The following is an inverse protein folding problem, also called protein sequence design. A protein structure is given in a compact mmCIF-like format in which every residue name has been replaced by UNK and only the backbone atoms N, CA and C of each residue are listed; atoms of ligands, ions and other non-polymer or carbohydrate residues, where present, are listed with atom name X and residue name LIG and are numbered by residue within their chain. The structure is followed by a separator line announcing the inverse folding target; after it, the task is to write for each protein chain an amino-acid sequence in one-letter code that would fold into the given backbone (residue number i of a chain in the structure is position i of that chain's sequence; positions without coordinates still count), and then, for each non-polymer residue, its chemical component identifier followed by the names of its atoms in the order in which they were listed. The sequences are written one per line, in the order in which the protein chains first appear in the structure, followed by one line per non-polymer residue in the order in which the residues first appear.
data_IF_678047743134
#
_entry.id   IF_678047743134
#
_cell.length_a   1.000
_cell.length_b   1.000
_cell.length_c   1.000
_cell.angle_alpha   90.00
_cell.angle_beta   90.00
_cell.angle_gamma   90.00
#
_symmetry.space_group_name_H-M   'P 1'
#
loop_
_entity.id
_entity.type
_entity.pdbx_description
1 polymer ?
#
# COMPACT_ATOMS: atom_id res chain seq x y z
N UNK A 1 10.84 -14.27 -11.18
CA UNK A 1 10.88 -12.20 -10.87
C UNK A 1 11.21 -12.21 -9.15
N UNK A 2 12.48 -11.32 -9.13
CA UNK A 2 13.68 -11.40 -8.28
C UNK A 2 12.77 -9.97 -7.48
N UNK A 3 12.21 -9.18 -8.48
CA UNK A 3 11.80 -7.67 -8.28
C UNK A 3 10.63 -7.86 -7.10
N UNK A 4 9.47 -8.88 -7.52
CA UNK A 4 8.66 -8.90 -6.43
C UNK A 4 8.50 -9.72 -5.43
N UNK A 5 10.17 -10.71 -5.08
CA UNK A 5 10.52 -10.93 -3.94
C UNK A 5 10.75 -9.90 -3.35
N UNK A 6 11.92 -8.61 -3.68
CA UNK A 6 12.33 -7.54 -3.40
C UNK A 6 10.91 -6.82 -2.56
N UNK A 7 10.02 -5.87 -3.56
CA UNK A 7 8.73 -5.73 -3.19
C UNK A 7 8.04 -6.04 -1.73
N UNK A 8 7.88 -7.75 -1.71
CA UNK A 8 7.50 -8.16 -0.44
C UNK A 8 8.00 -7.66 0.93
N UNK A 9 9.73 -7.70 0.70
CA UNK A 9 10.52 -7.89 2.22
C UNK A 9 10.20 -6.05 2.02
N UNK A 10 10.67 -5.38 1.30
CA UNK A 10 10.79 -3.92 1.48
C UNK A 10 9.42 -3.27 1.88
N UNK A 11 8.15 -3.32 1.37
CA UNK A 11 6.93 -2.58 1.28
C UNK A 11 5.81 -3.80 2.02
N UNK A 12 6.35 -5.20 2.26
CA UNK A 12 5.69 -5.32 3.07
C UNK A 12 4.32 -5.71 2.86
N UNK A 13 3.64 -5.65 1.36
CA UNK A 13 1.96 -6.11 1.02
C UNK A 13 0.69 -6.92 1.61
N UNK A 14 -0.48 -6.91 2.00
CA UNK A 14 -1.02 -7.99 2.10
C UNK A 14 -1.15 -8.15 1.24
N UNK A 15 -1.50 -8.10 -0.48
CA UNK A 15 -1.86 -8.83 -1.25
C UNK A 15 -0.84 -8.64 -2.33
N UNK A 16 -0.15 -9.45 -2.46
CA UNK A 16 0.99 -9.37 -3.95
C UNK A 16 0.02 -9.34 -5.47
N UNK A 17 -1.46 -9.54 -5.02
CA UNK A 17 -2.12 -9.36 -6.97
C UNK A 17 -2.15 -7.79 -6.38
N UNK A 18 -2.04 -7.29 -5.30
CA UNK A 18 -1.98 -5.90 -5.66
C UNK A 18 -0.92 -4.77 -6.13
N UNK A 19 0.23 -5.73 -5.82
CA UNK A 19 1.76 -4.96 -6.41
C UNK A 19 2.01 -5.49 -7.51
N UNK A 20 1.48 -6.51 -8.15
CA UNK A 20 1.50 -7.45 -9.36
C UNK A 20 0.40 -6.21 -10.26
N UNK A 21 -0.47 -6.01 -9.78
CA UNK A 21 -1.04 -4.69 -11.00
C UNK A 21 -0.93 -3.33 -10.80
N UNK A 22 -0.04 -3.28 -9.92
CA UNK A 22 1.13 -1.90 -9.62
C UNK A 22 2.25 -2.09 -10.91
N UNK A 23 3.07 -2.90 -10.44
CA UNK A 23 4.20 -2.86 -11.51
C UNK A 23 4.01 -3.24 -12.56
N UNK A 24 3.73 -4.25 -12.94
CA UNK A 24 3.76 -4.81 -14.13
C UNK A 24 2.36 -4.75 -14.98
N UNK A 25 1.05 -4.28 -14.98
CA UNK A 25 0.57 -4.95 -15.09
C UNK A 25 0.49 -3.48 -16.41
N UNK A 26 0.70 -2.59 -16.72
CA UNK A 26 0.78 -1.24 -17.53
C UNK A 26 1.89 -1.26 -17.94
N UNK A 27 2.04 -2.13 -19.40
CA UNK A 27 2.98 -1.82 -20.37
C UNK A 27 1.65 -0.90 -21.44
N UNK A 28 1.95 0.33 -21.71
CA UNK A 28 1.37 1.36 -22.63
C UNK A 28 2.42 0.46 -23.68
N UNK A 29 1.27 0.14 -24.72
CA UNK A 29 1.75 -0.24 -25.90
C UNK A 29 1.02 1.10 -26.52
N UNK A 30 2.15 1.86 -27.08
CA UNK A 30 1.32 3.08 -28.19
C UNK A 30 1.35 2.17 -29.64
N UNK A 31 0.18 2.17 -30.20
CA UNK A 31 0.35 1.71 -31.55
C UNK A 31 -0.01 2.87 -32.26
N UNK A 32 0.97 3.01 -33.21
CA UNK A 32 0.43 3.83 -34.29
C UNK A 32 0.09 3.13 -35.79
N UNK A 33 -1.09 2.65 -35.94
CA UNK A 33 -1.25 1.91 -36.87
C UNK A 33 -1.31 0.28 -36.54
N UNK A 34 -0.64 -0.77 -37.41
CA UNK A 34 -0.46 -1.88 -37.03
C UNK A 34 1.49 -2.57 -36.44
N UNK A 35 1.86 -1.55 -36.08
CA UNK A 35 3.29 -1.14 -35.86
C UNK A 35 3.47 -1.19 -34.30
N UNK A 36 4.14 -1.62 -33.61
CA UNK A 36 4.73 -1.52 -32.24
C UNK A 36 5.62 -0.77 -32.14
N UNK A 37 5.50 0.44 -31.45
CA UNK A 37 6.50 1.64 -31.70
C UNK A 37 7.22 1.70 -30.64
N UNK A 38 6.28 1.75 -29.50
CA UNK A 38 6.83 2.14 -28.03
C UNK A 38 6.25 1.46 -26.54
N UNK A 39 7.23 0.83 -26.07
CA UNK A 39 6.91 0.13 -24.48
C UNK A 39 6.27 0.84 -23.55
N UNK A 40 6.22 1.30 -22.65
CA UNK A 40 6.17 2.26 -21.37
C UNK A 40 6.09 1.27 -20.45
N UNK A 41 7.37 1.18 -19.29
CA UNK A 41 6.60 0.46 -18.14
C UNK A 41 6.55 1.16 -17.02
N UNK A 42 5.12 0.99 -16.23
CA UNK A 42 5.08 1.73 -15.13
C UNK A 42 5.03 1.05 -13.98
N UNK A 43 6.28 1.53 -12.98
CA UNK A 43 6.45 0.61 -11.42
C UNK A 43 5.47 0.98 -10.81
N UNK A 44 4.72 1.70 -10.68
CA UNK A 44 3.50 1.74 -9.77
C UNK A 44 3.72 2.31 -8.51
N UNK A 45 4.97 3.02 -8.11
CA UNK A 45 5.66 3.26 -6.92
C UNK A 45 4.69 4.90 -6.21
N UNK A 46 3.37 4.90 -6.51
CA UNK A 46 2.43 5.97 -5.77
C UNK A 46 2.52 5.19 -4.37
N UNK A 47 1.86 6.16 -3.63
CA UNK A 47 1.33 5.96 -2.00
C UNK A 47 0.65 4.75 -1.92
N UNK A 48 0.94 4.05 -0.88
CA UNK A 48 0.01 2.95 -0.94
C UNK A 48 -0.69 3.22 0.94
N UNK A 49 -2.02 2.64 0.59
CA UNK A 49 -3.13 3.19 1.82
C UNK A 49 -2.68 1.89 2.56
N UNK A 50 -2.19 2.74 4.22
CA UNK A 50 -2.04 1.71 5.60
C UNK A 50 -2.99 0.41 5.28
N UNK A 51 -3.88 0.39 5.03
CA UNK A 51 -4.81 -0.48 5.36
C UNK A 51 -4.13 -2.30 3.99
N UNK A 52 -3.88 -1.36 3.27
CA UNK A 52 -2.78 -2.32 2.02
C UNK A 52 -1.50 -3.05 2.54
N UNK A 53 -0.73 -2.43 3.83
CA UNK A 53 0.20 -2.96 4.09
C UNK A 53 0.29 -3.78 5.24
N UNK A 54 1.27 -4.17 5.36
CA UNK A 54 1.13 -5.23 6.82
C UNK A 54 2.57 -4.62 7.79
N UNK A 55 1.54 -4.22 8.87
CA UNK A 55 2.11 -3.85 10.13
C UNK A 55 1.22 -3.11 11.63
N UNK A 56 2.04 -2.78 11.92
CA UNK A 56 1.21 -2.49 13.81
C UNK A 56 1.01 -1.17 13.84
N UNK A 57 -0.62 -0.61 13.73
CA UNK A 57 -1.30 0.83 13.98
C UNK A 57 -1.46 0.47 15.60
N UNK A 58 -0.64 1.46 16.63
CA UNK A 58 -0.59 1.82 17.54
C UNK A 58 -0.93 3.67 17.69
N UNK A 59 -1.01 3.59 19.20
CA UNK A 59 -1.66 5.07 19.61
C UNK A 59 -3.46 5.47 19.28
N UNK A 60 -3.58 6.34 19.23
CA UNK A 60 -4.94 6.56 19.23
C UNK A 60 -5.52 6.90 20.87
N UNK A 61 -7.13 7.48 20.89
CA UNK A 61 -7.44 7.75 21.81
C UNK A 61 -8.01 6.27 22.29
N UNK A 62 -7.20 5.74 23.55
CA UNK A 62 -7.75 4.24 24.08
C UNK A 62 -9.54 4.57 24.35
N UNK A 63 -9.99 3.65 25.00
CA UNK A 63 -11.28 3.19 24.52
C UNK A 63 -12.09 4.07 25.80
N UNK A 64 -13.77 3.54 25.89
CA UNK A 64 -14.43 4.40 26.30
C UNK A 64 -13.97 4.49 27.89
N UNK A 65 -14.43 5.99 28.66
CA UNK A 65 -14.33 7.08 29.53
C UNK A 65 -14.66 5.98 30.91
N UNK A 66 -14.80 4.46 30.46
CA UNK A 66 -15.18 3.81 32.11
C UNK A 66 -14.25 2.75 32.01
N UNK A 67 -13.70 2.43 31.69
CA UNK A 67 -12.77 0.96 31.90
C UNK A 67 -11.59 1.59 32.76
N UNK A 68 -10.75 2.64 33.10
CA UNK A 68 -9.90 2.56 33.44
C UNK A 68 -9.67 2.72 34.84
N UNK A 69 -9.03 1.82 35.49
CA UNK A 69 -9.13 2.07 37.00
C UNK A 69 -7.84 2.42 37.60
N UNK A 70 -7.67 3.09 38.83
CA UNK A 70 -6.81 3.12 39.29
C UNK A 70 -6.07 1.82 40.30
N UNK A 71 -5.18 1.93 40.51
CA UNK A 71 -4.39 1.16 41.64
C UNK A 71 -5.13 0.24 42.24
N UNK A 72 -6.27 1.50 43.01
CA UNK A 72 -7.37 1.22 43.98
C UNK A 72 -8.39 0.53 43.27
N UNK A 73 -8.46 0.21 42.40
CA UNK A 73 -9.65 -0.06 41.77
C UNK A 73 -11.14 0.94 41.02
N UNK A 74 -10.74 2.19 41.44
CA UNK A 74 -11.97 3.02 41.79
C UNK A 74 -11.69 3.71 39.69
N UNK A 75 -12.95 4.23 39.37
CA UNK A 75 -12.45 4.96 37.98
C UNK A 75 -11.51 5.97 38.49
N UNK A 76 -10.74 6.12 37.35
CA UNK A 76 -9.53 6.98 37.02
C UNK A 76 -9.85 8.35 36.97
N UNK A 77 -9.52 9.35 37.44
CA UNK A 77 -10.56 10.95 37.75
C UNK A 77 -10.06 11.25 36.33
N UNK A 78 -10.75 12.33 35.73
CA UNK A 78 -10.85 12.76 34.14
C UNK A 78 -9.42 14.06 34.43
N UNK A 79 -8.70 14.26 35.29
CA UNK A 79 -7.31 14.92 35.62
C UNK A 79 -6.17 14.01 34.94
N UNK A 80 -6.57 12.80 34.90
CA UNK A 80 -5.15 11.86 34.53
C UNK A 80 -5.80 11.46 33.21
N UNK A 81 -6.17 12.59 32.34
CA UNK A 81 -6.06 12.35 30.58
C UNK A 81 -4.51 11.89 30.56
N UNK A 82 -4.04 10.82 30.25
CA UNK A 82 -2.88 10.44 29.53
C UNK A 82 -3.62 11.27 27.74
N UNK A 83 -2.36 12.33 27.74
CA UNK A 83 -2.15 12.80 26.35
C UNK A 83 -2.39 12.29 25.30
N UNK A 84 -3.45 12.17 24.30
CA UNK A 84 -4.02 11.54 23.79
C UNK A 84 -2.43 11.48 22.76
N UNK A 85 -2.22 9.43 22.55
CA UNK A 85 -0.80 9.18 21.84
C UNK A 85 -1.05 9.18 20.47
N UNK A 86 0.15 9.83 20.20
CA UNK A 86 -0.26 10.14 18.52
C UNK A 86 -0.34 8.86 17.84
N UNK A 87 -0.82 8.40 16.66
CA UNK A 87 -1.31 7.99 15.96
C UNK A 87 0.09 7.15 15.35
N UNK A 88 0.12 5.83 15.18
CA UNK A 88 1.58 5.42 14.69
C UNK A 88 0.93 4.25 14.25
N UNK A 89 1.40 4.36 12.74
CA UNK A 89 2.05 2.86 11.64
C UNK A 89 3.49 2.86 11.73
N UNK A 90 3.79 1.49 12.23
CA UNK A 90 5.41 0.67 11.98
C UNK A 90 4.68 -0.28 10.91
N UNK A 91 5.49 -0.20 9.75
CA UNK A 91 5.27 -1.06 8.62
C UNK A 91 5.74 -2.10 9.01
N UNK A 92 5.78 -3.56 8.59
CA UNK A 92 6.64 -4.27 8.74
C UNK A 92 7.49 -4.73 7.29
N UNK A 93 7.60 -3.62 6.38
CA UNK A 93 8.66 -3.88 5.50
C UNK A 93 9.58 -3.19 5.83
N UNK A 94 11.04 -3.61 5.27
CA UNK A 94 12.37 -3.27 5.97
C UNK A 94 12.88 -1.55 5.55
N UNK A 95 11.90 -1.10 4.33
CA UNK A 95 12.50 0.10 3.80
C UNK A 95 11.44 1.29 4.21
N UNK A 96 10.19 1.25 4.26
CA UNK A 96 9.53 2.07 5.16
C UNK A 96 9.33 2.58 6.39
N UNK A 97 9.53 4.05 6.62
CA UNK A 97 10.03 4.40 8.04
C UNK A 97 8.60 4.18 8.57
N UNK A 98 8.37 4.71 9.98
CA UNK A 98 7.39 4.50 11.04
C UNK A 98 6.81 5.66 10.41
N UNK A 99 5.70 6.12 10.38
CA UNK A 99 4.39 7.04 10.18
C UNK A 99 3.89 7.15 10.95
N UNK A 100 4.04 9.04 11.67
CA UNK A 100 3.10 9.47 12.68
C UNK A 100 1.87 10.46 12.15
N UNK A 101 0.85 10.72 13.07
CA UNK A 101 -0.55 11.43 12.81
C UNK A 101 -1.17 11.81 14.12
N UNK A 102 -1.07 13.23 13.86
CA UNK A 102 -1.58 13.66 15.28
C UNK A 102 -3.02 13.10 15.37
N UNK A 103 -3.65 12.84 16.82
CA UNK A 103 -4.91 12.79 16.79
C UNK A 103 -6.12 13.62 16.77
N UNK A 104 -5.46 15.05 16.44
CA UNK A 104 -6.50 15.90 16.41
C UNK A 104 -7.31 15.26 15.11
N UNK A 105 -6.40 15.05 13.97
CA UNK A 105 -6.68 14.93 12.42
C UNK A 105 -7.06 13.75 12.19
N UNK A 106 -6.19 12.84 13.17
CA UNK A 106 -6.63 11.47 12.10
C UNK A 106 -7.08 10.15 13.57
N UNK A 107 -7.66 9.47 13.12
CA UNK A 107 -8.07 8.60 14.04
C UNK A 107 -7.81 6.93 13.67
N UNK A 108 -8.43 5.84 14.46
CA UNK A 108 -7.73 4.34 13.81
C UNK A 108 -9.06 3.91 13.31
N UNK A 109 -9.81 3.74 12.38
CA UNK A 109 -10.55 2.97 11.93
C UNK A 109 -10.54 1.33 11.78
N UNK A 110 -11.81 0.48 12.43
CA UNK A 110 -11.79 -0.77 12.23
C UNK A 110 -12.76 -1.40 11.28
N UNK A 111 -12.45 -2.01 11.19
CA UNK A 111 -13.03 -2.67 9.57
C UNK A 111 -12.91 -3.89 9.12
N UNK A 112 -14.27 -4.77 8.60
CA UNK A 112 -14.35 -6.52 8.46
C UNK A 112 -13.57 -6.41 7.22
N UNK A 113 -12.58 -7.17 6.90
CA UNK A 113 -12.39 -7.81 5.68
C UNK A 113 -12.38 -9.32 5.15
N UNK A 114 -12.98 -10.15 4.50
CA UNK A 114 -12.96 -11.12 3.93
C UNK A 114 -11.86 -11.65 3.46
N UNK A 115 -11.57 -12.94 3.35
CA UNK A 115 -10.20 -13.57 2.50
C UNK A 115 -10.66 -14.20 1.55
N UNK A 116 -9.82 -14.87 0.48
CA UNK A 116 -10.14 -15.62 -0.26
C UNK A 116 -11.65 -17.00 0.04
N UNK A 117 -11.09 -17.32 1.31
CA UNK A 117 -11.69 -18.62 1.73
C UNK A 117 -12.68 -18.15 2.63
N UNK A 118 -13.32 -16.66 2.69
CA UNK A 118 -14.51 -16.82 2.83
C UNK A 118 -14.46 -16.33 4.52
N UNK A 119 -13.03 -16.41 5.21
CA UNK A 119 -13.12 -16.08 6.76
C UNK A 119 -12.95 -14.44 6.81
N UNK A 120 -13.82 -13.86 7.51
CA UNK A 120 -13.92 -12.20 8.08
C UNK A 120 -12.82 -12.35 8.82
N UNK A 121 -12.45 -11.57 8.78
CA UNK A 121 -10.73 -10.69 9.53
C UNK A 121 -11.28 -9.33 9.95
N UNK A 122 -10.96 -8.96 11.05
CA UNK A 122 -11.15 -7.50 11.94
C UNK A 122 -9.71 -6.80 11.36
N UNK A 123 -9.88 -5.72 10.81
CA UNK A 123 -8.23 -5.12 10.34
C UNK A 123 -8.97 -3.30 10.79
N UNK A 124 -7.24 -3.11 10.75
CA UNK A 124 -7.23 -1.51 11.38
C UNK A 124 -7.05 -0.54 10.10
N UNK A 125 -7.26 0.14 9.73
CA UNK A 125 -6.47 1.68 9.22
C UNK A 125 -6.41 2.92 9.70
N UNK A 126 -5.91 3.46 8.80
CA UNK A 126 -5.95 5.08 9.64
C UNK A 126 -6.46 6.05 8.49
N UNK A 127 -7.66 6.78 9.55
CA UNK A 127 -8.29 7.66 8.81
C UNK A 127 -7.88 9.26 8.99
N UNK A 128 -7.56 9.98 8.32
CA UNK A 128 -7.65 11.21 8.58
C UNK A 128 -8.35 12.48 7.99
N UNK A 129 -9.24 13.26 8.40
CA UNK A 129 -9.61 14.50 8.35
C UNK A 129 -9.36 14.80 7.40
N UNK A 130 -10.64 16.00 6.49
CA UNK A 130 -9.90 16.86 5.68
C UNK A 130 -10.40 18.17 5.93
N UNK A 131 -9.35 19.13 6.13
CA UNK A 131 -9.55 20.23 6.06
C UNK A 131 -11.17 21.02 5.62
N UNK A 132 -11.31 20.92 4.34
CA UNK A 132 -12.03 21.10 3.20
C UNK A 132 -13.66 20.90 3.61
N UNK A 133 -14.05 20.66 4.68
CA UNK A 133 -15.50 20.18 5.79
C UNK A 133 -15.80 19.32 6.30
N UNK A 134 -16.08 19.26 7.26
CA UNK A 134 -17.03 18.16 8.66
C UNK A 134 -17.29 16.64 8.19
N UNK A 135 -17.15 16.84 6.79
CA UNK A 135 -17.56 14.97 6.51
C UNK A 135 -16.68 14.41 6.09
N UNK A 136 -15.60 15.11 5.13
CA UNK A 136 -14.79 13.99 4.23
C UNK A 136 -13.45 13.69 4.87
N UNK A 137 -13.21 12.30 4.42
CA UNK A 137 -12.22 11.75 5.45
C UNK A 137 -11.45 11.02 4.41
N UNK A 138 -10.12 10.81 4.29
CA UNK A 138 -9.16 10.19 3.42
C UNK A 138 -8.43 8.91 4.26
N UNK A 139 -8.68 7.66 3.78
CA UNK A 139 -7.23 7.03 4.51
C UNK A 139 -5.38 7.55 4.29
N UNK A 140 -5.45 7.03 5.52
CA UNK A 140 -3.97 7.32 5.43
C UNK A 140 -2.87 6.51 4.56
N UNK A 141 -2.11 7.40 3.78
CA UNK A 141 -0.96 6.71 2.61
C UNK A 141 0.43 7.25 2.95
N UNK A 142 1.00 6.17 2.51
CA UNK A 142 2.28 5.81 2.90
C UNK A 142 3.35 5.81 1.06
N UNK A 143 3.74 6.78 1.22
CA UNK A 143 5.31 6.49 0.33
C UNK A 143 6.05 6.13 -0.72
N UNK A 144 6.10 5.25 -1.14
CA UNK A 144 6.59 3.90 -1.05
C UNK A 144 8.14 4.33 -2.30
N UNK A 145 7.61 5.69 -3.07
CA UNK A 145 8.79 6.34 -4.37
C UNK A 145 10.17 5.94 -3.89
N UNK A 146 10.40 6.98 -2.45
CA UNK A 146 12.18 6.65 -2.29
C UNK A 146 12.61 5.76 -1.50
N UNK A 147 11.79 4.86 -1.13
CA UNK A 147 12.03 3.72 -0.54
C UNK A 147 12.44 2.23 -1.48
N UNK A 148 11.75 2.76 -2.46
CA UNK A 148 11.79 1.77 -3.76
C UNK A 148 12.96 2.07 -4.84
N UNK A 149 12.86 3.12 -5.22
CA UNK A 149 13.30 4.23 -6.63
C UNK A 149 14.53 3.39 -7.02
N UNK A 150 16.05 3.35 -5.84
CA UNK A 150 17.16 2.69 -6.40
C UNK A 150 17.07 1.30 -6.15
N UNK A 151 15.86 0.39 -5.86
CA UNK A 151 15.91 -1.19 -6.14
C UNK A 151 15.27 -1.19 -7.02
N UNK A 152 14.48 -0.37 -7.80
CA UNK A 152 13.70 -1.18 -9.09
C UNK A 152 14.80 -0.91 -10.10
N UNK A 153 15.95 -0.19 -9.74
CA UNK A 153 17.29 0.08 -10.97
C UNK A 153 17.90 -1.49 -11.29
N UNK A 154 18.07 -1.72 -9.46
CA UNK A 154 18.67 -2.79 -9.76
C UNK A 154 17.98 -4.01 -9.73
N UNK A 155 16.71 -4.42 -9.11
CA UNK A 155 16.07 -5.76 -9.28
C UNK A 155 14.80 -5.86 -10.41
N UNK A 156 14.24 -4.71 -11.26
CA UNK A 156 13.05 -4.57 -11.76
C UNK A 156 13.17 -4.44 -13.62
N UNK A 157 14.87 -3.36 -13.53
CA UNK A 157 14.88 -3.89 -15.09
C UNK A 157 15.42 -5.05 -15.70
N UNK A 158 16.40 -5.55 -14.96
CA UNK A 158 16.68 -7.06 -15.63
C UNK A 158 15.37 -8.11 -15.77
N UNK A 159 14.44 -8.35 -14.95
CA UNK A 159 13.03 -8.65 -15.21
C UNK A 159 12.06 -7.71 -16.37
N UNK A 160 12.31 -6.38 -16.43
CA UNK A 160 11.24 -5.69 -17.00
C UNK A 160 11.92 -6.17 -18.54
N UNK A 161 12.83 -6.44 -19.14
CA UNK A 161 13.56 -6.47 -20.45
C UNK A 161 12.50 -7.58 -20.74
N UNK A 162 13.08 -8.54 -19.94
CA UNK A 162 12.66 -10.10 -20.40
C UNK A 162 10.90 -10.15 -21.01
N UNK A 163 10.18 -9.32 -20.02
CA UNK A 163 8.70 -8.86 -19.74
C UNK A 163 8.65 -8.23 -21.66
N UNK A 164 9.67 -7.37 -21.59
CA UNK A 164 9.33 -6.45 -22.98
C UNK A 164 9.58 -7.63 -24.18
N UNK A 165 10.50 -8.07 -24.04
CA UNK A 165 11.13 -9.30 -24.95
C UNK A 165 9.86 -10.29 -25.63
N UNK A 166 9.49 -10.52 -24.52
CA UNK A 166 8.26 -12.05 -24.44
C UNK A 166 7.45 -11.44 -25.36
N UNK A 167 6.86 -9.68 -24.52
CA UNK A 167 5.61 -9.54 -25.21
C UNK A 167 5.66 -9.10 -26.62
N UNK A 168 7.04 -8.69 -27.36
CA UNK A 168 6.88 -8.55 -28.43
C UNK A 168 7.04 -9.67 -28.99
N UNK A 169 7.87 -10.78 -28.79
CA UNK A 169 8.38 -12.07 -29.66
C UNK A 169 6.25 -12.51 -29.89
N UNK A 170 5.76 -12.28 -28.27
CA UNK A 170 4.05 -13.10 -28.74
C UNK A 170 3.48 -12.34 -29.57
N UNK A 171 3.81 -10.86 -29.69
CA UNK A 171 2.88 -10.10 -30.78
C UNK A 171 3.38 -10.48 -32.39
N UNK A 172 4.27 -10.64 -32.40
CA UNK A 172 5.51 -10.87 -33.97
C UNK A 172 4.98 -12.40 -34.18
N UNK A 173 4.37 -13.31 -33.39
CA UNK A 173 4.27 -14.62 -33.51
C UNK A 173 2.23 -14.16 -34.09
N UNK A 174 2.01 -12.98 -33.14
CA UNK A 174 0.63 -12.89 -33.68
C UNK A 174 0.61 -12.34 -34.50
N UNK A 175 1.49 -11.40 -35.43
CA UNK A 175 1.34 -10.75 -37.14
C UNK A 175 1.73 -11.79 -37.72
N UNK A 176 2.68 -12.35 -37.50
CA UNK A 176 3.21 -13.83 -38.45
C UNK A 176 1.92 -14.82 -38.45
N UNK A 177 1.00 -15.21 -37.21
CA UNK A 177 -0.23 -16.17 -37.80
C UNK A 177 -1.15 -15.38 -38.51
N UNK A 178 -1.31 -14.07 -38.05
CA UNK A 178 -2.39 -13.15 -39.29
C UNK A 178 -2.10 -13.06 -40.64
N UNK A 179 -0.87 -13.53 -40.84
CA UNK A 179 -0.51 -13.25 -42.09
C UNK A 179 -0.02 -11.92 -42.43
N UNK A 180 1.69 -11.57 -42.65
CA UNK A 180 1.86 -10.03 -42.30
C UNK A 180 1.49 -9.99 -43.87
N UNK A 181 0.68 -8.97 -43.92
CA UNK A 181 0.73 -8.03 -44.90
C UNK A 181 1.43 -6.62 -44.63
#
# INVERSE_FOLDING_TARGET
MKALAEFKKQVAPRSQKMIKKRVLHNFIIRRNGDEFDEAKVWFGLNAIKVRDLRGRISGGRRGERHQLRDERGRFAPASSRRKAREISFKPAGESLPVTTWSTDDAFINQFEAENRNGRISKRKTILIRQASGRRRVREAEIDIYEAMLNRIEDFVFPDAEALILKNFEHELKFRVFKGLE
#
